data_IF_900867645734
#
_entry.id   IF_900867645734
#
_cell.length_a   1.000
_cell.length_b   1.000
_cell.length_c   1.000
_cell.angle_alpha   90.00
_cell.angle_beta   90.00
_cell.angle_gamma   90.00
#
_symmetry.space_group_name_H-M   'P 1'
#
loop_
_entity.id
_entity.type
_entity.pdbx_description
1 polymer ?
#
# COMPACT_ATOMS: atom_id res chain seq x y z
N UNK A 1 -16.74 1.00 -14.86
CA UNK A 1 -15.25 0.36 -14.98
C UNK A 1 -14.80 0.24 -15.83
N UNK A 2 -13.66 1.28 -16.21
CA UNK A 2 -13.39 1.23 -17.79
C UNK A 2 -12.26 0.04 -17.95
N UNK A 3 -12.33 -0.68 -19.45
CA UNK A 3 -11.63 -2.19 -19.35
C UNK A 3 -12.45 -3.00 -20.58
N UNK A 4 -11.95 -4.20 -20.10
CA UNK A 4 -12.87 -5.28 -20.63
C UNK A 4 -13.34 -6.27 -19.72
N UNK A 5 -14.02 -7.09 -20.73
CA UNK A 5 -15.15 -8.56 -19.42
C UNK A 5 -15.18 -9.27 -20.89
N UNK A 6 -14.94 -11.15 -20.46
CA UNK A 6 -15.50 -11.88 -21.26
C UNK A 6 -15.72 -12.96 -19.93
N UNK A 7 -17.14 -12.76 -20.18
CA UNK A 7 -18.02 -13.73 -19.15
C UNK A 7 -17.67 -13.20 -17.83
N UNK A 8 -17.40 -14.46 -16.87
CA UNK A 8 -16.69 -14.12 -15.48
C UNK A 8 -15.38 -13.25 -15.62
N UNK A 9 -14.76 -12.98 -16.42
CA UNK A 9 -13.21 -12.23 -16.48
C UNK A 9 -13.35 -10.85 -16.38
N UNK A 10 -12.91 -10.03 -16.01
CA UNK A 10 -12.69 -8.41 -15.84
C UNK A 10 -11.46 -8.19 -16.09
N UNK A 11 -11.04 -6.98 -16.65
CA UNK A 11 -9.57 -6.15 -16.51
C UNK A 11 -9.85 -5.35 -17.01
N UNK A 12 -8.90 -4.31 -16.31
CA UNK A 12 -9.07 -3.13 -15.93
C UNK A 12 -7.80 -2.02 -15.82
N UNK A 13 -7.67 -1.55 -16.65
CA UNK A 13 -5.93 -0.40 -16.25
C UNK A 13 -6.15 0.22 -15.47
N UNK A 14 -6.57 0.44 -14.59
CA UNK A 14 -6.68 1.52 -13.25
C UNK A 14 -6.37 0.50 -11.86
N UNK A 15 -5.53 1.14 -11.62
CA UNK A 15 -4.79 1.33 -10.21
C UNK A 15 -5.85 1.47 -9.17
N UNK A 16 -5.37 0.49 -8.04
CA UNK A 16 -6.41 1.17 -6.91
C UNK A 16 -7.70 1.63 -6.78
N UNK A 17 -8.54 0.93 -8.42
CA UNK A 17 -10.09 1.16 -8.26
C UNK A 17 -10.39 0.06 -6.83
N UNK A 18 -9.73 -0.70 -6.37
CA UNK A 18 -10.84 -2.01 -5.15
C UNK A 18 -10.55 -0.52 -3.99
N UNK A 19 -9.69 0.32 -3.87
CA UNK A 19 -9.47 1.32 -2.58
C UNK A 19 -10.60 2.24 -2.21
N UNK A 20 -11.54 2.28 -2.90
CA UNK A 20 -12.96 3.20 -2.93
C UNK A 20 -14.06 2.24 -2.24
N UNK A 21 -14.39 2.04 -1.42
CA UNK A 21 -15.36 1.02 -0.42
C UNK A 21 -16.37 1.14 -1.27
N UNK A 22 -16.95 2.06 -1.41
CA UNK A 22 -18.18 2.59 -2.57
C UNK A 22 -18.50 1.28 -4.04
N UNK A 23 -17.49 1.37 -4.57
CA UNK A 23 -16.87 0.91 -5.87
C UNK A 23 -16.82 -0.41 -5.08
N UNK A 24 -15.57 -0.92 -4.00
CA UNK A 24 -15.17 -2.01 -3.65
C UNK A 24 -17.00 -3.24 -3.52
N UNK A 25 -17.53 -2.20 -2.58
CA UNK A 25 -18.70 -3.36 -2.28
C UNK A 25 -19.69 -3.24 -3.51
N UNK A 26 -20.03 -2.36 -4.11
CA UNK A 26 -20.89 -2.67 -5.55
C UNK A 26 -20.17 -3.70 -6.39
N UNK A 27 -18.86 -3.71 -6.77
CA UNK A 27 -18.17 -4.95 -7.25
C UNK A 27 -18.66 -6.18 -6.86
N UNK A 28 -17.73 -6.48 -5.35
CA UNK A 28 -18.06 -7.71 -4.39
C UNK A 28 -19.52 -8.10 -4.29
N UNK A 29 -20.74 -7.25 -4.42
CA UNK A 29 -22.12 -7.43 -4.52
C UNK A 29 -22.36 -8.23 -5.93
N UNK A 30 -21.58 -8.02 -6.96
CA UNK A 30 -21.48 -8.39 -8.87
C UNK A 30 -20.97 -9.69 -8.52
N UNK A 31 -19.72 -9.27 -8.15
CA UNK A 31 -18.97 -11.31 -7.81
C UNK A 31 -20.09 -12.11 -7.47
N UNK A 32 -20.53 -11.94 -6.20
CA UNK A 32 -20.99 -13.07 -6.02
C UNK A 32 -22.48 -13.26 -6.11
N UNK A 33 -23.35 -12.65 -7.00
CA UNK A 33 -24.26 -12.70 -8.08
C UNK A 33 -23.60 -13.91 -9.03
N UNK A 34 -23.06 -13.36 -9.63
CA UNK A 34 -22.45 -14.07 -11.24
C UNK A 34 -21.51 -15.24 -10.53
N UNK A 35 -20.90 -15.32 -9.08
CA UNK A 35 -20.70 -16.80 -8.89
C UNK A 35 -21.83 -17.46 -8.42
N UNK A 36 -22.93 -17.31 -7.62
CA UNK A 36 -24.04 -17.64 -7.18
C UNK A 36 -23.40 -18.36 -5.52
N UNK A 37 -23.18 -16.96 -4.93
CA UNK A 37 -22.73 -17.08 -3.83
C UNK A 37 -23.38 -16.03 -3.06
N UNK A 38 -23.92 -16.43 -1.22
CA UNK A 38 -24.29 -15.51 -0.37
C UNK A 38 -23.05 -15.07 0.32
N UNK A 39 -22.74 -13.81 -0.61
CA UNK A 39 -21.69 -13.07 -0.13
C UNK A 39 -22.05 -11.43 0.35
N UNK A 40 -21.87 -11.03 1.04
CA UNK A 40 -22.20 -9.76 1.93
C UNK A 40 -21.50 -8.86 2.21
N UNK A 41 -20.48 -8.26 1.10
CA UNK A 41 -19.55 -7.47 1.98
C UNK A 41 -19.89 -6.21 3.06
N UNK A 42 -19.07 -6.63 4.07
CA UNK A 42 -19.15 -5.57 5.29
C UNK A 42 -19.07 -4.26 5.39
N UNK A 43 -20.08 -3.53 5.84
CA UNK A 43 -20.38 -2.29 5.98
C UNK A 43 -19.34 -1.31 5.82
N UNK A 44 -18.79 -2.03 6.92
CA UNK A 44 -17.83 -1.36 7.94
C UNK A 44 -16.12 -1.08 7.63
N UNK A 45 -15.88 -2.16 6.44
CA UNK A 45 -14.14 -2.01 6.21
C UNK A 45 -14.52 -0.52 5.44
N UNK A 46 -13.35 0.12 5.91
CA UNK A 46 -12.93 0.69 5.60
C UNK A 46 -11.34 0.96 5.09
N UNK A 47 -10.98 1.01 3.53
CA UNK A 47 -9.68 0.94 3.06
C UNK A 47 -9.02 2.48 3.74
N UNK A 48 -9.69 3.39 3.63
CA UNK A 48 -8.45 4.51 4.37
C UNK A 48 -8.47 4.42 6.09
N UNK A 49 -9.28 3.91 6.91
CA UNK A 49 -9.07 3.58 7.85
C UNK A 49 -7.66 2.46 8.17
N UNK A 50 -7.85 1.68 7.54
CA UNK A 50 -6.94 0.15 7.48
C UNK A 50 -5.26 1.02 6.73
N UNK A 51 -5.48 1.51 6.37
CA UNK A 51 -4.04 1.91 5.24
C UNK A 51 -3.84 3.24 6.39
N UNK A 52 -4.20 3.89 7.36
CA UNK A 52 -3.83 4.73 8.76
C UNK A 52 -3.23 4.26 9.33
N UNK A 53 -3.74 3.26 9.90
CA UNK A 53 -3.32 2.09 10.81
C UNK A 53 -2.30 1.50 10.47
N UNK A 54 -2.37 0.72 9.09
CA UNK A 54 -0.80 0.26 8.67
C UNK A 54 0.34 1.56 8.30
N UNK A 55 0.38 2.53 8.60
CA UNK A 55 1.20 3.77 8.34
C UNK A 55 1.43 4.32 9.73
N UNK A 56 0.17 4.14 11.11
CA UNK A 56 0.70 4.45 11.96
C UNK A 56 1.81 3.58 12.95
N UNK A 57 1.44 2.51 12.39
CA UNK A 57 2.17 1.18 12.88
C UNK A 57 3.44 0.81 12.35
N UNK A 58 3.88 1.64 11.03
CA UNK A 58 5.16 1.78 10.38
C UNK A 58 5.67 2.78 10.87
N UNK A 59 4.87 3.60 11.68
CA UNK A 59 5.57 4.71 12.48
C UNK A 59 6.13 4.30 13.53
N UNK A 60 5.14 3.85 14.51
CA UNK A 60 6.03 2.68 15.68
C UNK A 60 7.19 2.35 15.43
N UNK A 61 7.14 1.39 14.59
CA UNK A 61 8.60 0.69 14.38
C UNK A 61 9.59 1.14 13.78
N UNK A 62 9.71 2.31 13.63
CA UNK A 62 10.76 3.42 13.05
C UNK A 62 11.10 3.44 14.40
N UNK A 63 9.99 4.13 15.10
CA UNK A 63 10.41 5.07 16.64
C UNK A 63 10.95 3.94 17.75
N UNK A 64 10.25 3.05 18.02
CA UNK A 64 10.63 1.98 18.72
C UNK A 64 11.54 1.09 18.36
N UNK A 65 12.40 0.93 17.14
CA UNK A 65 13.57 -0.08 16.85
C UNK A 65 14.52 0.44 15.70
N UNK A 66 14.30 1.73 14.98
CA UNK A 66 15.38 2.81 14.62
C UNK A 66 15.85 3.38 15.22
N UNK A 67 17.20 3.69 15.12
CA UNK A 67 18.03 4.90 16.11
C UNK A 67 17.49 6.32 14.93
N UNK A 68 16.19 6.54 15.42
CA UNK A 68 16.47 8.17 14.74
C UNK A 68 16.94 9.01 14.99
N UNK A 69 17.89 8.75 15.95
CA UNK A 69 18.66 10.57 16.12
C UNK A 69 19.52 10.09 15.02
N UNK A 70 20.28 8.70 14.33
CA UNK A 70 21.46 8.66 13.69
C UNK A 70 20.49 9.12 11.91
N UNK A 71 19.67 8.53 12.23
CA UNK A 71 19.26 8.60 10.87
C UNK A 71 18.98 10.49 10.58
N UNK A 72 18.66 11.64 12.05
CA UNK A 72 18.91 12.76 11.56
C UNK A 72 20.33 13.14 11.54
N UNK A 73 20.83 12.72 12.09
CA UNK A 73 22.24 13.19 11.57
C UNK A 73 22.55 12.81 10.41
N UNK A 74 22.17 11.97 9.93
CA UNK A 74 22.82 11.66 8.55
C UNK A 74 22.25 12.56 7.65
N UNK A 75 20.77 12.97 7.90
CA UNK A 75 20.33 13.78 7.16
C UNK A 75 20.82 14.95 6.67
N UNK A 76 20.91 15.80 8.12
CA UNK A 76 21.28 17.10 8.23
C UNK A 76 23.02 16.90 8.32
N UNK A 77 23.75 16.16 8.38
CA UNK A 77 24.95 16.48 8.79
C UNK A 77 25.98 15.39 7.34
N UNK A 78 24.69 14.57 6.82
CA UNK A 78 25.67 13.55 5.55
C UNK A 78 26.52 12.47 6.37
N UNK A 79 26.98 11.77 5.21
CA UNK A 79 27.56 10.23 5.74
C UNK A 79 28.90 10.41 6.53
N UNK A 80 28.86 9.79 7.62
CA UNK A 80 30.12 9.56 8.11
C UNK A 80 31.53 9.75 6.98
N UNK A 81 32.56 10.21 7.19
CA UNK A 81 34.13 9.84 6.75
C UNK A 81 34.22 8.48 7.01
N UNK A 82 34.99 8.50 5.86
CA UNK A 82 35.85 7.25 5.65
C UNK A 82 35.39 5.65 6.12
N UNK A 83 34.00 6.04 5.59
CA UNK A 83 33.52 4.83 4.96
C UNK A 83 33.96 3.78 3.59
N UNK A 84 33.73 2.56 3.70
CA UNK A 84 34.36 1.92 2.96
C UNK A 84 33.94 2.35 1.29
N UNK A 85 34.26 2.17 0.27
CA UNK A 85 33.40 2.57 -1.27
C UNK A 85 32.49 1.13 -1.48
N UNK A 86 31.84 1.14 -1.87
CA UNK A 86 30.74 0.02 -2.17
C UNK A 86 30.57 0.44 -4.03
N UNK A 87 30.71 -0.63 -5.54
CA UNK A 87 30.73 -0.15 -6.56
C UNK A 87 29.26 -1.41 -6.81
N UNK A 88 28.58 -0.35 -7.49
CA UNK A 88 29.13 0.70 -8.27
C UNK A 88 28.24 1.63 -8.06
N UNK A 89 28.82 2.63 -6.69
CA UNK A 89 28.68 4.11 -7.03
C UNK A 89 29.93 4.75 -6.84
N UNK A 90 29.86 5.88 -6.80
CA UNK A 90 30.76 6.98 -7.36
C UNK A 90 31.86 6.78 -6.26
N UNK A 91 32.93 6.98 -7.48
CA UNK A 91 34.24 7.48 -7.15
C UNK A 91 34.64 9.15 -7.34
N UNK A 92 34.96 9.85 -6.33
CA UNK A 92 35.66 11.01 -7.14
C UNK A 92 34.26 12.32 -7.27
#
# INVERSE_FOLDING_TARGET
MDGCRVGAVWGTHWHGSLESDGFRRAFLREVAAAAGRRFVPAADTSFAALREEQLDRLGDLIEEHADTDALWRLIESGAPQGLPFIPPGAPA
#
